data_IF_702315104719
#
_entry.id   IF_702315104719
#
_cell.length_a   1.000
_cell.length_b   1.000
_cell.length_c   1.000
_cell.angle_alpha   90.00
_cell.angle_beta   90.00
_cell.angle_gamma   90.00
#
_symmetry.space_group_name_H-M   'P 1'
#
loop_
_entity.id
_entity.type
_entity.pdbx_description
1 polymer ?
#
# COMPACT_ATOMS: atom_id res chain seq x y z
N UNK A 1 -7.95 -17.29 3.36
CA UNK A 1 -6.92 -16.16 4.01
C UNK A 1 -6.93 -15.34 2.57
N UNK A 2 -6.47 -13.80 3.22
CA UNK A 2 -6.28 -12.97 2.60
C UNK A 2 -5.08 -13.09 1.58
N UNK A 3 -4.97 -12.86 0.53
CA UNK A 3 -3.67 -12.70 0.11
C UNK A 3 -3.47 -12.22 -1.27
N UNK A 4 -3.74 -10.76 -0.97
CA UNK A 4 -3.23 -9.49 -1.78
C UNK A 4 -2.16 -8.76 -1.71
N UNK A 5 -1.52 -8.17 -2.79
CA UNK A 5 -0.61 -7.89 -2.87
C UNK A 5 -0.64 -5.94 -2.85
N UNK A 6 -0.02 -5.80 -1.76
CA UNK A 6 -0.29 -4.09 -1.80
C UNK A 6 1.39 -3.86 -2.01
N UNK A 7 1.44 -2.81 -2.76
CA UNK A 7 2.55 -2.04 -3.44
C UNK A 7 2.64 -0.58 -2.44
N UNK A 8 3.83 -0.65 -1.83
CA UNK A 8 4.14 0.54 -0.76
C UNK A 8 5.02 1.07 -0.80
N UNK A 9 4.89 2.53 -1.88
CA UNK A 9 6.31 3.56 -1.77
C UNK A 9 6.77 4.01 -0.21
N UNK A 10 8.18 4.44 -0.51
CA UNK A 10 8.77 4.73 0.85
C UNK A 10 8.76 6.61 0.83
N UNK A 11 9.22 6.85 0.10
CA UNK A 11 9.44 8.48 0.07
C UNK A 11 8.27 9.40 0.71
N UNK A 12 7.85 9.69 1.20
CA UNK A 12 6.52 10.44 1.60
C UNK A 12 5.32 9.15 1.88
N UNK A 13 5.64 8.37 2.10
CA UNK A 13 4.46 7.25 2.63
C UNK A 13 5.32 6.50 3.89
N UNK A 14 5.97 5.54 3.78
CA UNK A 14 6.86 4.82 5.29
C UNK A 14 7.60 5.95 5.66
N UNK A 15 8.48 6.88 5.55
CA UNK A 15 9.28 8.15 5.73
C UNK A 15 8.64 9.41 5.11
N UNK A 16 8.91 10.66 5.96
CA UNK A 16 8.93 11.85 5.43
C UNK A 16 10.20 11.86 4.21
N UNK A 17 9.56 12.18 2.91
CA UNK A 17 10.47 12.75 1.95
C UNK A 17 11.68 13.31 1.99
N UNK A 18 12.76 12.92 2.17
CA UNK A 18 14.21 13.15 2.62
C UNK A 18 15.45 12.96 1.44
N UNK A 19 14.70 12.49 0.56
CA UNK A 19 15.48 11.95 -0.57
C UNK A 19 17.16 12.67 -0.68
N UNK A 20 17.86 12.38 -1.23
CA UNK A 20 18.33 10.59 -1.23
C UNK A 20 18.65 9.87 0.52
N UNK A 21 18.25 10.94 1.38
CA UNK A 21 18.45 10.35 2.78
C UNK A 21 17.31 9.52 3.18
N UNK A 22 17.09 9.23 4.76
CA UNK A 22 16.06 8.57 4.76
C UNK A 22 15.15 9.66 5.51
N UNK A 23 13.48 10.02 5.45
CA UNK A 23 13.44 10.72 6.45
C UNK A 23 13.11 10.34 7.86
N UNK A 24 11.95 10.43 8.87
CA UNK A 24 11.75 10.29 10.47
C UNK A 24 10.35 9.04 9.71
N UNK A 25 9.90 8.10 10.00
CA UNK A 25 9.03 7.27 9.73
C UNK A 25 8.21 8.08 9.95
N UNK A 26 7.21 7.70 9.65
CA UNK A 26 5.53 8.19 9.84
C UNK A 26 4.89 7.86 10.67
N UNK A 27 3.94 8.77 11.45
CA UNK A 27 3.24 7.97 12.75
C UNK A 27 2.51 6.80 12.15
N UNK A 28 2.64 5.85 13.09
CA UNK A 28 1.95 4.32 12.93
C UNK A 28 2.30 3.83 11.76
N UNK A 29 3.54 4.20 10.82
CA UNK A 29 3.56 3.16 9.27
C UNK A 29 3.99 1.99 9.83
N UNK A 30 4.94 1.62 10.35
CA UNK A 30 5.79 0.36 11.12
C UNK A 30 4.52 -0.54 11.36
N UNK A 31 3.74 0.08 12.49
CA UNK A 31 2.79 -0.71 13.43
C UNK A 31 1.70 -1.42 12.21
N UNK A 32 1.13 -0.10 11.15
CA UNK A 32 0.47 -0.56 10.42
C UNK A 32 0.38 -1.86 9.18
N UNK A 33 1.93 -1.59 8.99
CA UNK A 33 2.53 -2.40 8.00
C UNK A 33 2.58 -3.69 8.86
N UNK A 34 3.05 -3.88 10.07
CA UNK A 34 3.25 -4.77 10.34
C UNK A 34 1.86 -6.05 10.67
N UNK A 35 1.09 -4.61 11.09
CA UNK A 35 -0.73 -5.39 11.63
C UNK A 35 -0.88 -5.75 10.34
N UNK A 36 -0.63 -5.07 8.87
CA UNK A 36 -1.26 -5.91 7.37
C UNK A 36 -0.85 -7.32 7.17
N UNK A 37 0.45 -7.36 7.34
CA UNK A 37 1.64 -8.98 7.15
C UNK A 37 0.91 -9.83 8.41
N UNK A 38 0.56 -9.26 9.39
CA UNK A 38 -0.31 -10.26 10.25
C UNK A 38 -1.67 -10.82 9.68
N UNK A 39 -2.14 -10.51 8.71
CA UNK A 39 -3.50 -10.71 8.67
C UNK A 39 -3.45 -11.19 6.82
N UNK A 40 -2.19 -11.39 6.88
CA UNK A 40 -1.92 -12.04 5.60
C UNK A 40 -2.16 -11.47 3.83
N UNK A 41 -1.60 -10.14 4.34
CA UNK A 41 -1.21 -8.95 3.18
C UNK A 41 0.51 -9.46 3.05
N UNK A 42 -0.03 -9.43 1.24
CA UNK A 42 1.83 -9.27 1.09
C UNK A 42 2.22 -7.87 0.59
N UNK A 43 3.47 -7.57 1.20
CA UNK A 43 4.07 -6.14 1.12
C UNK A 43 4.89 -5.99 0.26
N UNK A 44 4.84 -5.46 -0.89
CA UNK A 44 5.80 -4.90 -1.68
C UNK A 44 6.25 -4.12 -1.53
N UNK A 45 7.43 -3.66 -1.53
CA UNK A 45 8.64 -2.02 -1.27
C UNK A 45 8.31 -2.00 -3.17
N UNK A 46 7.65 -0.75 -3.22
CA UNK A 46 7.86 -0.31 -4.45
C UNK A 46 7.92 1.67 -4.47
N UNK A 47 9.16 1.36 -4.90
CA UNK A 47 10.00 2.60 -4.64
C UNK A 47 11.35 3.14 -6.33
N UNK A 48 10.96 4.19 -6.50
CA UNK A 48 11.77 4.48 -7.48
C UNK A 48 13.43 4.56 -7.16
N UNK A 49 13.58 4.29 -5.85
CA UNK A 49 15.09 4.07 -4.89
C UNK A 49 15.41 3.18 -5.81
N UNK A 50 17.26 2.89 -6.02
CA UNK A 50 17.79 1.82 -6.74
C UNK A 50 19.51 1.71 -6.28
N UNK A 51 20.14 0.64 -6.17
CA UNK A 51 21.03 0.37 -5.65
C UNK A 51 21.59 1.07 -4.30
N UNK A 52 22.25 1.76 -4.25
CA UNK A 52 22.99 2.05 -2.40
C UNK A 52 21.47 3.05 -1.44
N UNK A 53 20.81 3.53 -2.36
CA UNK A 53 20.04 4.59 -1.50
C UNK A 53 18.42 3.16 -1.63
N UNK A 54 18.36 2.34 -2.31
CA UNK A 54 17.20 0.95 -2.01
C UNK A 54 17.55 0.40 -0.91
N UNK A 55 18.86 -0.05 -0.56
CA UNK A 55 19.32 -0.99 0.10
C UNK A 55 19.44 -0.52 1.57
N UNK A 56 19.41 1.40 1.62
CA UNK A 56 19.41 1.85 2.63
C UNK A 56 18.20 2.02 3.52
N UNK A 57 16.76 1.83 2.32
CA UNK A 57 15.73 1.45 2.72
C UNK A 57 15.11 0.49 3.13
N UNK A 58 15.53 -0.90 2.17
CA UNK A 58 15.20 -2.13 2.90
C UNK A 58 15.43 -2.21 4.25
N UNK A 59 17.40 -1.90 4.55
CA UNK A 59 18.04 -1.70 5.86
C UNK A 59 17.17 -1.04 6.73
N UNK A 60 16.61 -0.12 7.06
CA UNK A 60 15.88 0.63 7.63
C UNK A 60 14.57 0.03 7.83
N UNK A 61 13.69 -0.62 6.91
CA UNK A 61 12.58 -0.89 7.40
C UNK A 61 12.49 -1.94 7.82
N UNK A 62 14.33 -3.46 7.89
CA UNK A 62 13.77 -4.68 8.73
C UNK A 62 14.54 -3.79 10.21
N UNK A 63 15.23 -2.79 10.07
CA UNK A 63 15.84 -2.48 11.45
C UNK A 63 14.45 -2.13 12.50
N UNK A 64 13.13 -1.92 11.99
CA UNK A 64 11.89 -1.44 12.53
C UNK A 64 10.97 -2.42 12.85
N UNK A 65 11.44 -3.32 12.00
CA UNK A 65 10.86 -5.22 12.43
C UNK A 65 10.39 -5.24 10.79
N UNK A 66 10.25 -4.44 9.89
CA UNK A 66 9.71 -4.63 8.70
C UNK A 66 10.21 -5.33 7.23
N UNK A 67 9.75 -6.29 7.23
CA UNK A 67 10.44 -7.30 5.62
C UNK A 67 9.47 -7.09 4.90
N UNK A 68 9.65 -7.16 3.74
CA UNK A 68 8.46 -7.03 2.19
C UNK A 68 8.83 -8.18 1.86
N UNK A 69 7.86 -8.68 1.53
CA UNK A 69 7.33 -9.94 0.55
C UNK A 69 8.21 -10.04 -1.02
N UNK A 70 8.59 -8.90 -1.36
CA UNK A 70 9.38 -8.44 -2.36
C UNK A 70 9.38 -6.53 -2.53
N UNK A 71 10.51 -6.41 -3.41
CA UNK A 71 11.22 -5.41 -3.55
C UNK A 71 11.33 -4.89 -5.20
N UNK A 72 10.82 -4.08 -5.48
CA UNK A 72 10.58 -3.04 -6.66
C UNK A 72 10.26 -4.51 -8.09
N UNK A 73 9.23 -5.55 -7.57
CA UNK A 73 9.07 -6.67 -8.09
C UNK A 73 8.16 -7.08 -7.80
N UNK A 74 6.89 -8.42 -8.67
CA UNK A 74 5.80 -8.73 -8.59
C UNK A 74 5.63 -10.18 -7.32
N UNK A 75 7.03 -10.42 -7.37
CA UNK A 75 6.76 -11.37 -6.33
C UNK A 75 8.56 -11.43 -5.96
N UNK A 76 8.68 -12.42 -5.08
CA UNK A 76 10.08 -13.00 -4.51
C UNK A 76 10.79 -13.31 -5.76
N UNK A 77 12.04 -13.05 -5.98
CA UNK A 77 13.23 -13.59 -6.60
C UNK A 77 12.79 -13.86 -8.25
N UNK A 78 11.62 -12.58 -8.60
CA UNK A 78 11.50 -11.93 -10.50
C UNK A 78 12.55 -11.15 -10.71
N UNK A 79 13.36 -11.88 -12.06
CA UNK A 79 14.52 -11.41 -12.48
C UNK A 79 13.26 -11.02 -13.83
N UNK A 80 14.10 -9.25 -13.78
CA UNK A 80 12.59 -8.72 -15.01
C UNK A 80 13.37 -8.77 -16.12
N UNK A 81 12.82 -9.33 -17.17
CA UNK A 81 13.26 -9.49 -18.99
C UNK A 81 12.37 -8.13 -19.43
N UNK A 82 12.79 -6.75 -19.99
CA UNK A 82 12.60 -5.94 -20.60
C UNK A 82 11.60 -5.94 -21.71
N UNK A 83 12.44 -7.20 -22.58
CA UNK A 83 11.80 -7.59 -23.75
C UNK A 83 10.45 -8.57 -23.70
N UNK A 84 9.93 -8.90 -22.52
CA UNK A 84 8.46 -9.70 -22.32
C UNK A 84 8.27 -9.53 -21.27
N UNK A 85 8.48 -8.38 -20.29
CA UNK A 85 7.60 -7.63 -19.08
C UNK A 85 7.60 -6.35 -19.10
N UNK A 86 6.57 -5.92 -18.78
CA UNK A 86 6.09 -4.67 -17.94
C UNK A 86 6.70 -3.92 -17.14
N UNK A 87 7.11 -2.74 -16.96
CA UNK A 87 8.08 -2.36 -15.57
C UNK A 87 6.92 -2.09 -14.37
N UNK A 88 5.57 -2.54 -14.78
CA UNK A 88 4.19 -2.08 -13.78
C UNK A 88 4.55 -3.43 -13.13
N UNK A 89 4.59 -3.23 -11.61
CA UNK A 89 4.54 -4.74 -10.74
C UNK A 89 2.78 -4.93 -10.61
N UNK A 90 3.13 -5.96 -10.63
CA UNK A 90 1.69 -6.65 -10.31
C UNK A 90 1.56 -6.64 -8.71
N UNK A 91 0.79 -5.83 -8.49
CA UNK A 91 -0.21 -5.66 -7.19
C UNK A 91 -1.80 -5.35 -7.13
N UNK A 92 -2.44 -5.58 -5.97
CA UNK A 92 -3.98 -5.32 -5.80
C UNK A 92 -4.16 -3.61 -5.50
N UNK A 93 -3.12 -3.12 -4.78
CA UNK A 93 -3.25 -2.12 -4.50
C UNK A 93 -1.94 -1.23 -4.18
N UNK A 94 -2.19 0.67 -4.74
CA UNK A 94 -0.59 1.19 -4.54
C UNK A 94 -1.18 2.26 -3.73
N UNK A 95 -0.16 2.04 -2.70
CA UNK A 95 -0.08 3.13 -1.60
C UNK A 95 1.16 3.55 -1.64
N UNK A 96 0.55 5.17 -2.16
CA UNK A 96 1.70 6.12 -2.55
C UNK A 96 1.83 7.73 -1.93
N UNK A 97 1.99 8.59 -1.67
CA UNK A 97 2.05 9.68 -1.33
C UNK A 97 1.67 10.52 -2.74
N UNK A 98 2.13 10.33 -3.89
CA UNK A 98 1.24 10.81 -4.81
C UNK A 98 0.34 10.87 -5.78
N UNK A 99 -0.26 9.77 -4.81
CA UNK A 99 -1.50 9.05 -5.03
C UNK A 99 -2.39 10.29 -6.17
N UNK A 100 -3.38 10.02 -6.73
CA UNK A 100 -4.41 11.48 -6.71
C UNK A 100 -5.17 11.19 -5.41
N UNK A 101 -5.19 12.49 -4.94
CA UNK A 101 -5.96 12.43 -3.80
C UNK A 101 -4.91 12.63 -2.33
N UNK A 102 -3.73 12.59 -2.71
CA UNK A 102 -2.52 12.43 -1.57
C UNK A 102 -2.34 11.36 -0.36
N UNK A 103 -1.63 11.21 0.43
CA UNK A 103 -1.96 10.31 1.54
C UNK A 103 -2.56 10.88 2.38
N UNK A 104 -3.74 9.95 2.77
CA UNK A 104 -4.39 10.06 4.16
C UNK A 104 -3.75 10.00 5.52
N UNK A 105 -2.72 9.81 4.91
CA UNK A 105 -2.13 8.80 6.63
C UNK A 105 -2.43 7.34 7.33
N UNK A 106 -1.64 6.43 7.64
CA UNK A 106 -1.39 5.00 7.90
C UNK A 106 -2.69 4.63 8.89
N UNK A 107 -3.29 5.71 9.59
CA UNK A 107 -4.60 4.97 10.43
C UNK A 107 -5.85 5.18 9.26
N UNK A 108 -5.66 5.97 8.48
CA UNK A 108 -6.94 5.58 7.37
C UNK A 108 -6.73 4.85 6.70
N UNK A 109 -5.59 4.97 5.71
CA UNK A 109 -5.15 3.64 4.87
C UNK A 109 -5.16 2.18 5.45
N UNK A 110 -5.11 1.62 6.80
CA UNK A 110 -5.50 0.76 7.42
C UNK A 110 -7.43 0.81 7.30
N UNK A 111 -8.39 1.50 7.97
CA UNK A 111 -9.67 1.59 7.81
C UNK A 111 -10.13 1.76 6.22
N UNK A 112 -9.40 2.12 4.90
CA UNK A 112 -10.08 2.02 3.77
C UNK A 112 -9.64 0.20 3.52
N UNK A 113 -8.41 -0.20 3.82
CA UNK A 113 -8.19 -1.46 3.33
C UNK A 113 -9.22 -2.26 4.16
N UNK A 114 -9.45 -2.42 5.23
CA UNK A 114 -10.14 -3.12 6.39
C UNK A 114 -11.64 -3.09 5.88
N UNK A 115 -11.99 -2.05 6.07
CA UNK A 115 -13.30 -1.42 5.28
C UNK A 115 -13.73 -1.80 4.37
N UNK A 116 -12.87 -2.54 2.93
CA UNK A 116 -12.96 -2.25 1.53
C UNK A 116 -13.48 -1.00 1.07
N UNK A 117 -13.53 0.01 1.85
CA UNK A 117 -13.36 1.69 1.48
C UNK A 117 -13.35 1.90 -0.02
N UNK A 118 -14.64 2.46 -1.02
CA UNK A 118 -14.24 2.22 -2.66
C UNK A 118 -14.87 4.35 -2.32
N UNK A 119 -13.95 4.50 -3.40
CA UNK A 119 -14.35 6.10 -3.40
C UNK A 119 -14.88 6.24 -4.84
N UNK A 120 -15.76 7.30 -4.53
CA UNK A 120 -16.28 7.87 -5.71
C UNK A 120 -16.45 9.64 -6.20
N UNK A 121 -16.31 10.05 -6.91
CA UNK A 121 -15.92 11.47 -7.40
C UNK A 121 -16.96 12.01 -7.76
N UNK A 122 -18.04 12.92 -7.09
CA UNK A 122 -18.95 13.26 -7.84
C UNK A 122 -19.18 14.97 -7.26
N UNK A 123 -19.47 15.89 -8.03
CA UNK A 123 -19.98 17.21 -8.13
C UNK A 123 -18.63 17.74 -7.37
N UNK A 124 -17.26 17.30 -7.68
CA UNK A 124 -15.84 18.28 -7.03
C UNK A 124 -15.50 17.61 -5.57
N UNK A 125 -16.60 16.74 -5.10
CA UNK A 125 -15.97 15.99 -3.43
C UNK A 125 -16.16 14.50 -3.81
N UNK A 126 -15.11 13.94 -3.10
CA UNK A 126 -14.38 12.48 -2.97
C UNK A 126 -15.62 12.13 -1.73
N UNK A 127 -16.53 10.73 -1.95
CA UNK A 127 -17.42 10.41 -1.66
C UNK A 127 -17.01 8.87 -1.03
N UNK A 128 -16.94 8.28 0.01
CA UNK A 128 -17.26 6.72 0.59
C UNK A 128 -17.80 6.06 -0.23
N UNK A 129 -17.80 4.88 -0.61
CA UNK A 129 -18.58 4.30 -1.63
C UNK A 129 -19.06 2.82 -0.79
N UNK A 130 -19.15 3.11 0.84
CA UNK A 130 -19.69 1.93 1.34
C UNK A 130 -20.69 1.18 1.91
N UNK A 131 -20.96 0.16 0.46
CA UNK A 131 -22.00 -0.71 0.90
C UNK A 131 -23.45 -0.53 0.69
N UNK A 132 -23.82 -0.23 -0.61
CA UNK A 132 -25.39 -0.29 -1.06
C UNK A 132 -25.97 -1.82 -0.89
N UNK A 133 -24.52 -2.72 -1.14
CA UNK A 133 -24.86 -4.18 -0.89
C UNK A 133 -25.26 -4.63 0.55
N UNK A 134 -25.88 -4.23 1.17
CA UNK A 134 -27.46 -5.11 2.64
C UNK A 134 -28.01 -4.26 2.66
N UNK A 135 -28.85 -3.22 2.36
CA UNK A 135 -30.32 -3.38 2.30
C UNK A 135 -30.94 -4.46 2.05
N UNK A 136 -30.78 -5.75 3.02
CA UNK A 136 -31.84 -6.96 3.04
C UNK A 136 -33.22 -6.09 1.86
N UNK A 137 -33.80 -6.47 0.98
CA UNK A 137 -34.93 -6.41 1.21
C UNK A 137 -35.62 -7.08 2.07
N UNK A 138 -36.44 -6.12 2.79
CA UNK A 138 -37.60 -6.40 4.13
C UNK A 138 -38.03 -7.30 2.78
N UNK A 139 -38.30 -8.78 3.09
CA UNK A 139 -39.25 -9.80 2.09
C UNK A 139 -40.90 -8.90 3.02
N UNK A 140 -41.61 -8.25 1.37
CA UNK A 140 -42.97 -8.61 2.12
C UNK A 140 -43.31 -9.67 2.32
N UNK A 141 -43.41 -10.35 4.04
CA UNK A 141 -43.97 -11.36 4.27
C UNK A 141 -45.80 -10.82 4.14
N UNK A 142 -46.27 -11.32 3.27
CA UNK A 142 -47.87 -10.69 3.43
C UNK A 142 -48.39 -12.42 4.02
#
# INVERSE_FOLDING_TARGET
MINKKLAIDFDGTIVEDAYPGIGRAKIFAFETLSKLQSEGYRLILWTYRSGKSLQEAIDFCRKNGLEFYAVNSSFEGEVFDAAKQSRKIDADLFIDDRNLGGFPGWGEVYNIIKGEIEFRVAGGEVLPYSKLRKEKKKGLFW
#
